data_IF_000620911422
#
_entry.id   IF_000620911422
#
_cell.length_a   1.000
_cell.length_b   1.000
_cell.length_c   1.000
_cell.angle_alpha   90.00
_cell.angle_beta   90.00
_cell.angle_gamma   90.00
#
_symmetry.space_group_name_H-M   'P 1'
#
loop_
_entity.id
_entity.type
_entity.pdbx_description
1 polymer ?
#
# COMPACT_ATOMS: atom_id res chain seq x y z
N UNK A 1 8.20 7.90 -19.29
CA UNK A 1 8.24 6.38 -18.66
C UNK A 1 8.42 6.45 -17.41
N UNK A 2 7.63 5.84 -16.77
CA UNK A 2 7.77 5.71 -14.99
C UNK A 2 8.91 4.38 -14.84
N UNK A 3 10.44 4.43 -14.29
CA UNK A 3 11.03 3.47 -13.91
C UNK A 3 10.28 2.05 -13.36
N UNK A 4 10.64 1.23 -13.32
CA UNK A 4 10.18 -0.12 -12.60
C UNK A 4 8.53 -0.22 -12.07
N UNK A 5 7.87 1.13 -12.58
CA UNK A 5 5.73 0.49 -13.20
C UNK A 5 6.16 -1.17 -13.86
N UNK A 6 4.99 -1.87 -12.96
CA UNK A 6 4.30 -3.05 -13.46
C UNK A 6 3.60 -3.18 -14.26
N UNK A 7 2.31 -1.28 -14.47
CA UNK A 7 1.43 -1.25 -15.34
C UNK A 7 1.74 -0.46 -16.13
N UNK A 8 2.68 0.88 -16.25
CA UNK A 8 2.90 1.53 -17.08
C UNK A 8 2.20 3.07 -16.40
N UNK A 9 2.93 3.90 -16.87
CA UNK A 9 2.20 5.15 -16.32
C UNK A 9 0.75 5.04 -16.46
N UNK A 10 0.08 5.43 -15.23
CA UNK A 10 0.79 6.53 -15.06
C UNK A 10 0.75 6.05 -13.10
N UNK A 11 1.15 4.45 -13.30
CA UNK A 11 1.31 3.75 -11.99
C UNK A 11 2.88 4.82 -11.78
N UNK A 12 3.02 4.54 -10.02
CA UNK A 12 4.20 4.78 -9.66
C UNK A 12 5.07 3.15 -9.85
N UNK A 13 6.45 3.72 -9.99
CA UNK A 13 7.32 1.82 -10.00
C UNK A 13 8.47 1.84 -8.62
N UNK A 14 8.97 0.60 -8.36
CA UNK A 14 9.85 0.20 -6.85
C UNK A 14 10.41 -0.56 -7.61
N UNK A 15 12.02 -0.28 -7.08
CA UNK A 15 12.68 -1.33 -7.48
C UNK A 15 14.36 -1.09 -6.67
N UNK A 16 14.28 -1.96 -6.03
CA UNK A 16 15.41 -1.46 -4.53
C UNK A 16 14.97 -1.07 -3.65
N UNK A 17 15.66 0.36 -3.31
CA UNK A 17 14.79 1.33 -2.16
C UNK A 17 14.68 2.71 -2.44
N UNK A 18 13.93 2.63 -3.82
CA UNK A 18 13.55 3.67 -4.69
C UNK A 18 12.32 3.14 -5.04
N UNK A 19 11.31 4.28 -4.87
CA UNK A 19 10.14 4.45 -5.34
C UNK A 19 9.86 5.56 -6.43
N UNK A 20 9.81 5.31 -7.86
CA UNK A 20 9.58 6.11 -9.16
C UNK A 20 8.27 6.67 -9.23
N UNK A 21 8.10 8.22 -9.23
CA UNK A 21 6.63 8.79 -9.86
C UNK A 21 7.24 9.81 -10.49
N UNK A 22 6.05 10.42 -11.25
CA UNK A 22 6.02 11.44 -11.74
C UNK A 22 4.84 12.50 -11.37
N UNK A 23 4.95 13.77 -11.74
CA UNK A 23 3.94 14.86 -11.31
C UNK A 23 2.17 14.15 -11.53
N UNK A 24 2.32 13.35 -12.64
CA UNK A 24 0.89 13.00 -12.87
C UNK A 24 0.96 11.34 -12.02
N UNK A 25 1.98 11.04 -11.03
CA UNK A 25 1.23 9.90 -10.85
C UNK A 25 0.37 9.86 -9.56
N UNK A 26 -0.81 9.28 -9.56
CA UNK A 26 -1.75 9.02 -8.09
C UNK A 26 -0.93 9.10 -6.93
N UNK A 27 -1.55 9.84 -6.08
CA UNK A 27 -0.50 9.67 -4.32
C UNK A 27 -1.27 8.11 -4.04
N UNK A 28 -1.89 7.85 -4.39
CA UNK A 28 -2.56 6.21 -3.61
C UNK A 28 -1.98 5.53 -4.71
N UNK A 29 -1.23 5.67 -5.78
CA UNK A 29 -0.41 4.50 -6.18
C UNK A 29 1.44 4.54 -5.77
N UNK A 30 1.51 5.73 -5.84
CA UNK A 30 2.46 5.85 -4.87
C UNK A 30 2.68 5.25 -3.33
N UNK A 31 1.48 5.92 -2.69
CA UNK A 31 1.39 5.17 -1.76
C UNK A 31 1.76 3.56 -1.36
N UNK A 32 0.78 3.43 -2.31
CA UNK A 32 0.85 1.55 -2.58
C UNK A 32 2.47 0.82 -2.53
N UNK A 33 3.21 1.15 -3.54
CA UNK A 33 4.08 0.99 -4.18
C UNK A 33 4.99 1.15 -2.59
N UNK A 34 5.17 2.21 -1.96
CA UNK A 34 5.89 2.35 -0.83
C UNK A 34 5.17 1.52 0.60
N UNK A 35 3.80 1.23 0.44
CA UNK A 35 3.76 0.06 1.63
C UNK A 35 4.28 -1.27 1.04
N UNK A 36 4.02 -1.63 0.29
CA UNK A 36 4.74 -3.13 -0.48
C UNK A 36 6.35 -2.80 -0.25
N UNK A 37 7.24 -2.12 -0.11
CA UNK A 37 8.32 -1.95 0.52
C UNK A 37 8.64 -2.28 2.11
N UNK A 38 7.67 -1.67 2.79
CA UNK A 38 7.47 -1.88 4.23
C UNK A 38 6.99 -2.99 4.55
N UNK A 39 5.96 -3.89 3.80
CA UNK A 39 4.93 -5.38 3.98
C UNK A 39 6.30 -6.25 3.59
N UNK A 40 6.97 -5.64 2.80
CA UNK A 40 8.02 -6.91 1.86
C UNK A 40 8.97 -7.40 3.06
N UNK A 41 9.65 -8.60 3.02
CA UNK A 41 10.78 -8.98 3.38
C UNK A 41 12.15 -8.78 3.35
N UNK A 42 12.92 -8.43 3.90
CA UNK A 42 14.07 -8.13 3.21
C UNK A 42 14.91 -8.56 2.12
N UNK A 43 14.71 -9.88 2.38
CA UNK A 43 15.46 -10.70 1.13
C UNK A 43 14.38 -10.63 -0.21
N UNK A 44 13.30 -10.25 -0.13
CA UNK A 44 12.76 -9.48 -1.55
C UNK A 44 13.14 -8.38 -1.80
N UNK A 45 13.16 -7.27 -0.86
CA UNK A 45 13.65 -6.25 -1.09
C UNK A 45 15.33 -6.26 -1.85
N UNK A 46 15.85 -7.55 -1.50
CA UNK A 46 17.20 -6.95 -2.45
C UNK A 46 16.96 -7.34 -4.06
N UNK A 47 16.01 -8.28 -3.94
CA UNK A 47 15.80 -8.75 -5.38
C UNK A 47 14.87 -8.07 -6.23
N UNK A 48 14.15 -6.76 -5.60
CA UNK A 48 13.26 -5.97 -5.75
C UNK A 48 13.44 -5.24 -7.42
N UNK A 49 12.70 -5.61 -8.44
CA UNK A 49 12.75 -5.01 -9.70
C UNK A 49 11.30 -4.98 -10.30
N UNK A 50 10.43 -4.41 -9.96
CA UNK A 50 9.07 -3.93 -10.61
C UNK A 50 7.89 -4.47 -10.06
N UNK A 51 8.25 -5.97 -9.54
CA UNK A 51 7.55 -6.89 -9.48
C UNK A 51 7.79 -7.12 -8.03
N UNK A 52 7.23 -6.57 -7.24
CA UNK A 52 6.91 -6.76 -5.54
C UNK A 52 6.51 -8.04 -5.73
N UNK A 53 5.66 -8.90 -6.18
CA UNK A 53 5.35 -10.22 -5.78
C UNK A 53 4.48 -10.11 -4.39
N UNK A 54 3.93 -10.88 -3.78
CA UNK A 54 3.27 -11.29 -2.55
C UNK A 54 2.16 -12.30 -2.27
N UNK A 55 1.71 -12.97 -1.30
CA UNK A 55 0.23 -13.18 -1.54
C UNK A 55 -0.75 -12.38 -1.56
N UNK A 56 -2.00 -13.12 -1.19
CA UNK A 56 -3.46 -11.80 -1.45
C UNK A 56 -3.12 -11.42 0.20
N UNK A 57 -2.87 -11.65 1.13
CA UNK A 57 -3.24 -11.41 2.54
C UNK A 57 -2.03 -10.40 2.17
N UNK A 58 -1.05 -10.22 2.05
CA UNK A 58 0.01 -9.37 2.53
C UNK A 58 -0.35 -8.16 1.37
N UNK A 59 -0.89 -8.44 0.21
CA UNK A 59 -1.68 -7.23 -0.69
C UNK A 59 -3.20 -6.46 -0.08
N UNK A 60 -3.37 -7.03 0.84
CA UNK A 60 -4.62 -6.58 1.46
C UNK A 60 -4.46 -5.90 2.49
N UNK A 61 -3.00 -6.09 3.48
CA UNK A 61 -2.16 -5.43 4.46
C UNK A 61 -1.40 -4.35 3.57
N UNK A 62 -0.90 -4.24 2.80
CA UNK A 62 -0.48 -3.44 1.81
C UNK A 62 -1.53 -2.09 1.73
N UNK A 63 -2.57 -2.25 1.20
CA UNK A 63 -3.71 -1.65 0.92
C UNK A 63 -4.24 -1.16 2.39
N UNK A 64 -4.10 -2.12 3.22
CA UNK A 64 -4.86 -1.49 4.62
C UNK A 64 -3.93 -0.40 5.14
N UNK A 65 -2.48 -0.61 5.08
CA UNK A 65 -1.47 0.07 5.49
C UNK A 65 -1.47 1.51 4.87
N UNK A 66 -1.90 1.55 3.35
CA UNK A 66 -1.92 3.34 2.43
C UNK A 66 -3.06 3.74 2.67
N UNK A 67 -4.07 2.73 3.79
CA UNK A 67 -5.20 4.11 4.52
C UNK A 67 -4.34 4.48 5.43
N UNK A 68 -3.84 3.74 6.62
CA UNK A 68 -3.51 4.70 7.58
C UNK A 68 -2.31 5.80 7.36
N UNK A 69 -1.43 5.32 6.46
CA UNK A 69 -0.51 6.24 6.28
C UNK A 69 -1.22 7.70 4.88
N UNK A 70 -2.26 7.39 4.48
CA UNK A 70 -3.04 8.21 3.94
C UNK A 70 -3.46 9.66 5.17
N UNK A 71 -4.06 9.33 5.85
CA UNK A 71 -4.49 10.04 7.01
C UNK A 71 -3.39 10.29 7.98
N UNK A 72 -2.31 10.79 7.77
CA UNK A 72 -1.15 11.11 8.00
C UNK A 72 -0.77 12.21 7.04
N UNK A 73 -1.42 12.02 6.02
CA UNK A 73 -0.82 13.72 5.00
C UNK A 73 -1.37 14.53 4.99
N UNK A 74 -1.15 15.87 5.07
CA UNK A 74 -2.05 16.89 5.11
C UNK A 74 -2.76 17.05 3.89
N UNK A 75 -4.04 17.22 3.72
CA UNK A 75 -4.42 17.71 2.29
C UNK A 75 -4.94 16.86 1.46
N UNK A 76 -4.28 15.23 2.11
CA UNK A 76 -5.01 13.95 1.70
C UNK A 76 -6.22 13.33 2.39
N UNK A 77 -5.39 12.63 3.08
CA UNK A 77 -6.91 11.60 4.08
C UNK A 77 -7.07 10.31 3.64
N UNK A 78 -7.41 9.29 5.01
CA UNK A 78 -7.74 7.91 4.53
C UNK A 78 -9.40 8.28 3.56
N UNK A 79 -10.19 8.92 3.70
CA UNK A 79 -11.27 8.96 2.70
C UNK A 79 -11.13 9.68 1.13
N UNK A 80 -10.07 10.54 1.26
CA UNK A 80 -9.71 10.08 -0.18
C UNK A 80 -8.97 9.27 -0.59
N UNK A 81 -8.13 8.54 -0.30
CA UNK A 81 -7.46 7.27 -0.65
C UNK A 81 -8.20 6.36 -0.77
N UNK A 82 -9.61 5.99 -0.27
CA UNK A 82 -10.48 5.05 -0.45
C UNK A 82 -11.39 5.33 -1.70
N UNK A 83 -11.83 6.56 -1.65
CA UNK A 83 -12.35 6.78 -3.05
C UNK A 83 -11.55 6.46 -4.28
N UNK A 84 -9.95 7.22 -4.34
CA UNK A 84 -8.86 6.61 -5.43
C UNK A 84 -9.00 5.53 -5.39
N UNK A 85 -8.80 4.25 -4.89
CA UNK A 85 -9.00 2.86 -4.54
C UNK A 85 -10.24 2.34 -5.96
N UNK A 86 -11.29 3.06 -5.38
CA UNK A 86 -12.49 2.94 -6.31
C UNK A 86 -12.62 3.28 -7.43
N UNK A 87 -12.09 4.78 -7.55
CA UNK A 87 -11.85 5.23 -9.40
C UNK A 87 -11.00 4.49 -9.73
N UNK A 88 -9.67 3.79 -9.35
CA UNK A 88 -8.70 3.12 -9.91
C UNK A 88 -8.74 1.83 -10.28
N UNK A 89 -10.47 1.37 -10.05
CA UNK A 89 -10.68 0.06 -10.30
C UNK A 89 -10.35 -0.93 -9.04
N UNK A 90 -10.00 -0.86 -7.89
CA UNK A 90 -9.82 -2.27 -6.51
C UNK A 90 -10.95 -2.64 -6.64
N UNK A 91 -11.21 -3.94 -6.58
CA UNK A 91 -12.07 -4.79 -6.19
C UNK A 91 -12.13 -5.31 -5.05
N UNK A 92 -13.21 -4.95 -4.21
CA UNK A 92 -13.19 -6.11 -2.62
C UNK A 92 -14.17 -6.30 -2.80
N UNK A 93 -14.57 -7.74 -1.22
CA UNK A 93 -15.60 -8.29 -1.47
C UNK A 93 -16.84 -7.28 -1.47
N UNK A 94 -16.68 -6.59 -0.42
CA UNK A 94 -17.52 -5.64 -0.02
C UNK A 94 -18.54 -4.71 -1.22
N UNK A 95 -17.45 -5.26 -2.28
CA UNK A 95 -18.09 -3.89 -3.05
C UNK A 95 -16.76 -2.40 -3.01
N UNK A 96 -17.11 -1.41 -2.12
CA UNK A 96 -16.22 -0.79 -1.78
C UNK A 96 -14.21 -0.85 -0.97
N UNK A 97 -13.95 -0.19 -1.44
CA UNK A 97 -12.72 -0.24 -0.83
C UNK A 97 -13.34 0.29 1.05
N UNK A 98 -14.12 1.44 1.21
CA UNK A 98 -14.62 2.07 2.73
C UNK A 98 -14.95 0.89 3.46
N UNK A 99 -16.47 -0.08 2.45
CA UNK A 99 -16.61 -0.99 3.17
C UNK A 99 -15.70 -2.14 3.66
N UNK A 100 -14.83 -2.32 3.06
CA UNK A 100 -13.88 -3.09 3.00
C UNK A 100 -12.74 -3.36 3.96
N UNK A 101 -12.69 -2.08 3.99
CA UNK A 101 -11.76 -1.50 5.27
C UNK A 101 -12.56 -1.28 6.97
N UNK A 102 -13.48 -1.43 6.48
CA UNK A 102 -13.98 -1.42 7.70
C UNK A 102 -14.76 -2.90 8.26
N UNK A 103 -14.69 -3.21 7.15
CA UNK A 103 -14.73 -4.71 7.68
C UNK A 103 -14.22 -5.54 7.31
N UNK A 104 -13.58 -6.79 6.35
CA UNK A 104 -12.55 -7.77 6.14
C UNK A 104 -11.30 -7.11 6.08
N UNK A 105 -11.12 -6.05 6.03
CA UNK A 105 -9.99 -5.26 6.10
C UNK A 105 -9.38 -5.99 7.20
N UNK A 106 -10.06 -6.18 8.59
CA UNK A 106 -9.78 -6.33 10.19
C UNK A 106 -8.93 -7.45 9.65
N UNK A 107 -8.61 -8.38 9.12
CA UNK A 107 -7.72 -9.30 8.73
C UNK A 107 -6.43 -8.87 8.04
N UNK A 108 -6.18 -7.66 7.67
CA UNK A 108 -5.27 -7.53 6.70
C UNK A 108 -4.77 -6.18 8.19
N UNK A 109 -5.47 -5.62 8.99
CA UNK A 109 -5.08 -4.74 10.30
C UNK A 109 -3.88 -5.94 10.96
N UNK A 110 -4.55 -7.36 11.23
CA UNK A 110 -4.24 -8.13 11.97
C UNK A 110 -2.59 -8.97 12.04
N UNK A 111 -2.73 -8.86 10.19
CA UNK A 111 -1.79 -9.19 9.47
C UNK A 111 -0.27 -8.00 9.87
N UNK A 112 -0.83 -6.84 9.94
CA UNK A 112 -0.25 -5.80 10.09
C UNK A 112 0.77 -5.54 11.54
N UNK A 113 -0.12 -6.16 12.26
CA UNK A 113 0.17 -5.78 13.90
C UNK A 113 1.02 -7.04 14.07
N UNK A 114 0.81 -8.45 13.92
CA UNK A 114 1.58 -9.48 14.04
C UNK A 114 2.85 -9.05 13.79
N UNK A 115 2.96 -8.70 12.52
CA UNK A 115 4.32 -8.03 12.34
C UNK A 115 5.37 -6.97 12.74
N UNK A 116 4.43 -5.95 13.75
CA UNK A 116 4.97 -5.36 14.09
C UNK A 116 4.97 -3.54 13.49
N UNK A 117 4.38 -4.22 12.28
CA UNK A 117 4.06 -2.55 11.20
C UNK A 117 3.41 -1.72 11.15
N UNK A 118 2.29 -1.70 12.54
CA UNK A 118 1.29 -1.19 12.92
C UNK A 118 1.16 -1.94 14.60
N UNK A 119 0.95 -0.24 15.52
CA UNK A 119 0.51 -0.37 16.80
C UNK A 119 -0.96 -1.27 17.07
N UNK A 120 -1.18 -1.48 18.96
CA UNK A 120 -2.43 -1.59 19.43
C UNK A 120 -3.50 -0.73 18.63
N UNK A 121 -3.24 0.68 18.47
CA UNK A 121 -4.50 1.66 18.08
C UNK A 121 -3.97 1.52 16.35
N UNK A 122 -3.80 0.79 15.93
CA UNK A 122 -3.41 0.48 14.53
C UNK A 122 -2.50 2.06 14.10
N UNK A 123 -2.05 2.45 14.59
CA UNK A 123 -0.92 3.52 13.93
C UNK A 123 0.59 2.66 13.38
N UNK A 124 0.46 3.36 12.45
CA UNK A 124 2.06 3.12 11.92
C UNK A 124 3.15 3.06 12.64
N UNK A 125 4.37 2.09 12.77
CA UNK A 125 5.67 2.50 13.64
C UNK A 125 6.04 2.91 12.65
N UNK A 126 6.11 2.86 11.42
CA UNK A 126 7.46 3.30 10.36
C UNK A 126 8.56 2.52 10.47
N UNK A 127 8.52 1.23 10.44
CA UNK A 127 9.59 -0.05 10.69
C UNK A 127 9.13 -0.87 9.58
N UNK A 128 10.39 -1.10 8.65
CA UNK A 128 9.92 -2.01 7.96
C UNK A 128 10.31 -3.29 8.67
N UNK A 129 9.36 -4.35 7.55
CA UNK A 129 9.15 -5.97 7.96
C UNK A 129 10.73 -6.54 8.37
N UNK A 130 10.73 -6.97 9.38
CA UNK A 130 12.45 -7.74 9.60
C UNK A 130 12.08 -9.21 8.82
#
# INVERSE_FOLDING_TARGET
PIPASYWGAPEAGIAGQCVFARADTPAHSLLHETCHYVCMTPARRKALWRDAGGDVEEECAVCYLQVLLADRLPGFGAARLLADLDCWGYSFREGSAAAWFAGDGVAARQWLADRGLIDSNAAPTLRLRT
#
